data_IF_172475035042
#
_entry.id   IF_172475035042
#
_cell.length_a   1.000
_cell.length_b   1.000
_cell.length_c   1.000
_cell.angle_alpha   90.00
_cell.angle_beta   90.00
_cell.angle_gamma   90.00
#
_symmetry.space_group_name_H-M   'P 1'
#
loop_
_entity.id
_entity.type
_entity.pdbx_description
1 polymer ?
#
# COMPACT_ATOMS: atom_id res chain seq x y z
N UNK A 1 -18.16 -10.27 -15.29
CA UNK A 1 -16.62 -9.28 -15.34
C UNK A 1 -16.58 -9.62 -13.88
N UNK A 2 -15.88 -10.03 -13.05
CA UNK A 2 -15.44 -10.00 -11.77
C UNK A 2 -14.25 -9.13 -11.59
N UNK A 3 -14.97 -8.05 -11.27
CA UNK A 3 -14.18 -6.77 -10.65
C UNK A 3 -13.49 -7.51 -9.05
N UNK A 4 -12.03 -7.76 -9.37
CA UNK A 4 -10.94 -7.84 -7.98
C UNK A 4 -10.97 -6.58 -7.23
N UNK A 5 -11.42 -6.58 -6.02
CA UNK A 5 -11.42 -5.41 -5.59
C UNK A 5 -9.71 -4.74 -5.27
N UNK A 6 -9.03 -4.09 -5.54
CA UNK A 6 -7.80 -3.54 -5.08
C UNK A 6 -7.55 -2.55 -4.50
N UNK A 7 -6.95 -2.59 -3.88
CA UNK A 7 -6.26 -1.79 -2.29
C UNK A 7 -5.19 -1.53 -2.58
N UNK A 8 -4.91 0.23 -1.76
CA UNK A 8 -3.94 0.50 -2.29
C UNK A 8 -3.32 0.66 -0.40
N UNK A 9 -2.46 0.31 0.47
CA UNK A 9 -2.47 0.84 1.50
C UNK A 9 -0.77 1.39 1.63
N UNK A 10 -0.69 2.25 2.68
CA UNK A 10 0.40 3.24 3.07
C UNK A 10 0.85 2.61 4.13
N UNK A 11 1.44 1.88 5.06
CA UNK A 11 2.50 2.00 6.30
C UNK A 11 3.80 2.18 6.10
N UNK A 12 4.45 2.39 7.58
CA UNK A 12 5.51 2.13 7.76
C UNK A 12 6.07 0.87 8.23
N UNK A 13 7.25 0.66 7.69
CA UNK A 13 7.92 -0.56 7.78
C UNK A 13 8.94 -0.88 9.22
N UNK A 14 8.79 -1.69 9.87
CA UNK A 14 10.35 -2.03 11.31
C UNK A 14 11.09 -1.18 10.88
N UNK A 15 11.79 -0.92 9.60
CA UNK A 15 12.87 -0.10 9.37
C UNK A 15 12.76 1.51 9.43
N UNK A 16 11.51 1.84 9.73
CA UNK A 16 11.37 3.58 9.46
C UNK A 16 11.11 3.98 8.52
N UNK A 17 11.12 2.77 7.21
CA UNK A 17 10.77 3.29 5.78
C UNK A 17 9.31 2.91 5.36
N UNK A 18 8.58 4.21 4.95
CA UNK A 18 7.24 3.95 4.52
C UNK A 18 6.71 3.59 3.43
N UNK A 19 5.81 2.50 3.03
CA UNK A 19 5.93 1.63 2.08
C UNK A 19 4.27 1.41 1.48
N UNK A 20 4.23 1.93 0.07
CA UNK A 20 3.11 1.37 -0.66
C UNK A 20 3.01 0.16 -1.20
N UNK A 21 1.69 -0.34 -0.13
CA UNK A 21 1.62 -1.71 -0.72
C UNK A 21 0.08 -1.49 -1.48
N UNK A 22 -0.01 -2.71 -2.77
CA UNK A 22 -1.37 -2.81 -3.53
C UNK A 22 -1.20 -3.81 -3.55
N UNK A 23 -2.64 -4.20 -3.17
CA UNK A 23 -2.75 -5.48 -2.72
C UNK A 23 -4.09 -6.10 -3.43
N UNK A 24 -4.67 -7.21 -3.08
CA UNK A 24 -6.11 -7.44 -3.69
C UNK A 24 -6.79 -9.17 -2.72
N UNK A 25 -7.80 -8.63 -2.15
CA UNK A 25 -8.40 -9.50 -1.24
C UNK A 25 -8.98 -10.78 -1.97
N UNK A 26 -8.50 -11.46 -1.93
CA UNK A 26 -8.98 -13.30 -2.77
C UNK A 26 -9.77 -14.10 -1.42
N UNK A 27 -11.18 -13.83 -1.05
CA UNK A 27 -11.71 -14.65 0.47
C UNK A 27 -10.66 -14.19 1.60
N UNK A 28 -10.23 -15.35 2.04
CA UNK A 28 -9.16 -15.96 3.47
C UNK A 28 -7.63 -15.48 3.00
N UNK A 29 -7.16 -15.17 1.64
CA UNK A 29 -6.17 -14.94 1.15
C UNK A 29 -5.67 -13.07 0.77
N UNK A 30 -4.91 -12.52 1.08
CA UNK A 30 -4.65 -11.28 0.53
C UNK A 30 -3.38 -11.55 -0.76
N UNK A 31 -3.41 -11.39 -1.61
CA UNK A 31 -2.50 -11.08 -2.69
C UNK A 31 -1.51 -10.06 -3.10
N UNK A 32 -0.68 -9.65 -2.46
CA UNK A 32 0.47 -8.59 -2.63
C UNK A 32 0.41 -8.30 -4.22
N UNK A 33 0.09 -7.22 -4.98
CA UNK A 33 0.59 -7.43 -6.61
C UNK A 33 1.80 -5.86 -6.76
N UNK A 34 2.12 -5.38 -6.02
CA UNK A 34 3.02 -4.81 -5.96
C UNK A 34 3.66 -4.07 -4.69
N UNK A 35 4.68 -4.06 -3.96
CA UNK A 35 5.61 -3.43 -2.79
C UNK A 35 6.50 -2.47 -3.00
N UNK A 36 6.86 -1.42 -2.83
CA UNK A 36 7.57 -0.41 -3.01
C UNK A 36 8.00 0.76 -1.87
N UNK A 37 8.93 1.65 -1.69
CA UNK A 37 9.13 2.42 -0.62
C UNK A 37 8.36 3.71 -1.49
N UNK A 38 8.15 4.08 -0.66
CA UNK A 38 6.54 5.68 -0.89
C UNK A 38 7.59 6.44 -1.20
N UNK A 39 7.76 7.09 -2.21
CA UNK A 39 8.55 8.22 -3.21
C UNK A 39 8.32 9.29 -1.87
N UNK A 40 9.63 10.09 -1.90
CA UNK A 40 9.54 11.84 -1.08
C UNK A 40 7.93 12.24 -1.22
N UNK A 41 7.51 12.47 -2.54
CA UNK A 41 6.35 13.10 -2.90
C UNK A 41 4.98 12.79 -1.87
N UNK A 42 5.15 10.96 -2.31
CA UNK A 42 4.12 10.11 -1.55
C UNK A 42 3.82 10.04 0.41
N UNK A 43 5.35 10.26 0.77
CA UNK A 43 5.67 10.49 2.10
C UNK A 43 5.05 11.76 2.48
N UNK A 44 5.14 12.99 1.96
CA UNK A 44 5.29 14.41 2.27
C UNK A 44 3.07 14.27 2.53
N UNK A 45 2.89 13.50 1.17
CA UNK A 45 0.89 13.97 0.81
C UNK A 45 0.75 12.75 2.18
N UNK A 46 1.20 11.62 2.28
CA UNK A 46 0.42 10.86 3.41
C UNK A 46 1.23 11.71 5.57
N UNK A 47 2.13 12.42 5.45
CA UNK A 47 2.44 12.63 6.56
C UNK A 47 1.45 14.36 6.58
N UNK A 48 1.25 14.79 5.50
CA UNK A 48 0.39 15.95 5.88
C UNK A 48 -0.87 15.87 5.82
N UNK A 49 -1.64 14.70 5.40
CA UNK A 49 -2.92 14.40 5.77
C UNK A 49 -3.48 13.24 7.01
N UNK A 50 -2.38 13.56 8.26
CA UNK A 50 -2.47 13.04 9.29
C UNK A 50 -2.42 14.09 10.55
#
# INVERSE_FOLDING_TARGET
MTGESRYVTIRLSQLGRLLVVAHTDRGDRTRIISARIATRQEQRFYEEGN
#
